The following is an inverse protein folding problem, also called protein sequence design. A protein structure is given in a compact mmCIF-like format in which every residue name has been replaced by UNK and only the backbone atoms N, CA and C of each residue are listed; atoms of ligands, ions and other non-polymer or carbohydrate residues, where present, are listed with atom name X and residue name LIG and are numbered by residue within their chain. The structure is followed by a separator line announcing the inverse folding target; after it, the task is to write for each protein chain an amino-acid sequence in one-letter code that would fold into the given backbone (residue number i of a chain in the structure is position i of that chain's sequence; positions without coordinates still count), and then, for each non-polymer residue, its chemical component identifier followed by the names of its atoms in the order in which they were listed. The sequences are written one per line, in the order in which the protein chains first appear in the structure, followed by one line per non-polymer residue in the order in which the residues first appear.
data_IF_192849733322
#
_entry.id   IF_192849733322
#
_cell.length_a   1.000
_cell.length_b   1.000
_cell.length_c   1.000
_cell.angle_alpha   90.00
_cell.angle_beta   90.00
_cell.angle_gamma   90.00
#
_symmetry.space_group_name_H-M   'P 1'
#
loop_
_entity.id
_entity.type
_entity.pdbx_description
1 polymer ?
#
# COMPACT_ATOMS: atom_id res chain seq x y z
N UNK A 1 4.83 22.95 -20.07
CA UNK A 1 4.27 21.70 -20.27
C UNK A 1 3.67 21.73 -18.85
N UNK A 2 2.36 21.04 -18.72
CA UNK A 2 1.89 20.24 -17.91
C UNK A 2 2.13 18.95 -17.77
N UNK A 3 1.69 18.63 -16.45
CA UNK A 3 1.99 17.15 -15.51
C UNK A 3 0.89 16.68 -15.62
N UNK A 4 0.91 15.17 -16.84
CA UNK A 4 -0.46 14.64 -16.67
C UNK A 4 -1.06 13.87 -15.43
N UNK A 5 -2.42 14.18 -15.23
CA UNK A 5 -2.77 14.17 -13.96
C UNK A 5 -2.91 12.09 -13.64
N UNK A 6 -1.65 11.40 -13.37
CA UNK A 6 -1.69 10.24 -12.76
C UNK A 6 -0.40 9.96 -11.70
N UNK A 7 -0.79 9.02 -11.32
CA UNK A 7 0.15 8.70 -9.98
C UNK A 7 0.44 7.24 -10.97
N UNK A 8 1.92 7.13 -11.48
CA UNK A 8 2.35 5.89 -11.76
C UNK A 8 2.85 4.69 -10.74
N UNK A 9 3.84 5.44 -9.80
CA UNK A 9 4.53 4.44 -8.73
C UNK A 9 4.71 4.96 -7.64
N UNK A 10 4.18 4.80 -6.37
CA UNK A 10 4.22 4.62 -4.92
C UNK A 10 5.56 4.10 -4.55
N UNK A 11 6.42 4.97 -4.44
CA UNK A 11 7.86 4.26 -3.55
C UNK A 11 7.80 4.14 -2.41
N UNK A 12 7.78 3.38 -1.28
CA UNK A 12 8.08 3.38 0.14
C UNK A 12 9.34 3.13 0.41
N UNK A 13 10.30 3.85 1.33
CA UNK A 13 11.80 3.52 1.87
C UNK A 13 11.92 2.59 2.76
N UNK A 14 12.30 1.46 2.75
CA UNK A 14 12.18 0.64 3.64
C UNK A 14 13.43 0.17 4.12
N UNK A 15 13.77 -0.28 5.35
CA UNK A 15 14.75 -0.51 6.34
C UNK A 15 15.12 -1.85 5.71
N UNK A 16 14.62 -2.81 5.19
CA UNK A 16 15.04 -4.07 4.57
C UNK A 16 14.22 -4.67 3.35
N UNK A 17 15.14 -4.45 2.23
CA UNK A 17 14.47 -4.72 1.13
C UNK A 17 14.02 -6.31 0.98
N UNK A 18 14.84 -7.20 1.39
CA UNK A 18 14.56 -8.71 1.30
C UNK A 18 12.53 -8.89 2.04
N UNK A 19 13.13 -7.94 3.53
CA UNK A 19 12.16 -8.06 4.27
C UNK A 19 10.42 -8.20 4.01
N UNK A 20 10.61 -7.22 3.41
CA UNK A 20 9.73 -6.11 2.62
C UNK A 20 8.92 -6.83 1.42
N UNK A 21 9.90 -7.01 0.53
CA UNK A 21 9.61 -7.49 -0.49
C UNK A 21 8.57 -9.14 -0.52
N UNK A 22 9.52 -9.46 0.88
CA UNK A 22 8.55 -11.15 1.40
C UNK A 22 7.10 -10.80 1.85
N UNK A 23 6.99 -9.70 2.71
CA UNK A 23 5.71 -9.26 3.09
C UNK A 23 4.25 -9.21 2.01
N UNK A 24 4.98 -8.36 0.83
CA UNK A 24 4.13 -7.76 -0.01
C UNK A 24 3.70 -8.96 -1.21
N UNK A 25 5.30 -10.11 -1.37
CA UNK A 25 4.70 -11.45 -2.17
C UNK A 25 3.76 -12.37 -1.28
N UNK A 26 3.54 -12.47 0.38
CA UNK A 26 3.10 -12.81 1.07
C UNK A 26 1.10 -12.37 1.10
N UNK A 27 1.47 -11.37 0.20
CA UNK A 27 0.00 -10.77 0.68
C UNK A 27 -0.56 -11.54 -1.32
N UNK A 28 0.52 -11.72 -1.75
CA UNK A 28 -0.11 -12.71 -3.09
C UNK A 28 -0.01 -11.83 -4.00
N UNK A 29 1.10 -10.54 -3.95
CA UNK A 29 1.18 -9.96 -4.69
C UNK A 29 2.35 -10.30 -5.72
N UNK A 30 2.52 -10.18 -6.80
CA UNK A 30 3.46 -10.11 -8.24
C UNK A 30 4.88 -9.67 -8.21
N UNK A 31 5.92 -10.02 -7.56
CA UNK A 31 7.21 -8.99 -8.22
C UNK A 31 7.58 -9.19 -9.53
N UNK A 32 8.03 -7.79 -10.09
CA UNK A 32 8.34 -7.85 -11.45
C UNK A 32 9.51 -7.77 -11.98
N UNK A 33 9.75 -8.30 -13.29
CA UNK A 33 10.89 -8.94 -13.78
C UNK A 33 11.84 -7.57 -14.14
N UNK A 34 11.49 -6.65 -13.78
CA UNK A 34 12.23 -5.45 -13.77
C UNK A 34 12.85 -4.77 -12.23
N UNK A 35 12.47 -6.12 -11.40
CA UNK A 35 13.36 -5.75 -9.58
C UNK A 35 14.29 -6.73 -9.99
N UNK A 36 15.39 -5.92 -8.85
CA UNK A 36 16.78 -6.08 -8.46
C UNK A 36 16.99 -6.36 -6.94
N UNK A 37 17.97 -6.60 -6.82
CA UNK A 37 18.34 -6.70 -5.43
C UNK A 37 18.70 -5.15 -5.01
N UNK A 38 18.44 -4.40 -5.62
CA UNK A 38 18.29 -2.99 -5.31
C UNK A 38 16.47 -2.04 -5.19
N UNK A 39 16.46 -2.63 -5.63
CA UNK A 39 15.04 -2.11 -5.75
C UNK A 39 13.53 -3.09 -6.24
N UNK A 40 12.63 -3.11 -5.80
CA UNK A 40 11.44 -4.23 -5.86
C UNK A 40 10.45 -3.29 -6.21
N UNK A 41 9.48 -4.20 -7.42
CA UNK A 41 8.33 -3.46 -8.20
C UNK A 41 7.38 -4.34 -8.13
N UNK A 42 6.08 -3.89 -7.96
CA UNK A 42 4.91 -4.66 -8.13
C UNK A 42 3.91 -4.41 -8.55
N UNK A 43 3.16 -4.67 -9.45
CA UNK A 43 2.41 -4.35 -10.51
C UNK A 43 0.85 -4.26 -10.02
N UNK A 44 0.48 -3.29 -9.88
CA UNK A 44 -1.14 -3.38 -9.00
C UNK A 44 -2.15 -2.67 -9.92
N UNK A 45 -3.45 -3.28 -9.59
CA UNK A 45 -4.35 -2.38 -10.48
C UNK A 45 -4.38 -0.52 -10.64
N UNK A 46 -3.94 0.45 -11.32
CA UNK A 46 -4.14 1.46 -11.12
C UNK A 46 -2.51 2.17 -10.94
N UNK A 47 -1.81 1.69 -10.90
CA UNK A 47 -0.15 1.78 -10.47
C UNK A 47 0.71 0.78 -10.43
N UNK A 48 1.86 1.65 -10.17
CA UNK A 48 2.95 0.45 -9.33
C UNK A 48 3.92 0.51 -7.73
N UNK A 49 3.53 -0.20 -7.22
CA UNK A 49 4.37 0.23 -5.75
C UNK A 49 5.85 -0.56 -6.12
N UNK A 50 6.64 1.12 -5.68
CA UNK A 50 8.10 0.42 -5.25
C UNK A 50 8.65 0.29 -4.07
N UNK A 51 9.47 -0.86 -3.20
CA UNK A 51 10.32 -0.44 -2.48
C UNK A 51 11.78 -0.44 -2.75
N UNK A 52 11.85 0.52 -2.32
CA UNK A 52 13.81 1.29 -2.56
C UNK A 52 14.45 1.50 -0.80
N UNK A 53 15.56 1.05 -0.41
CA UNK A 53 16.22 1.35 0.73
C UNK A 53 15.84 3.07 0.75
N UNK A 54 15.44 3.26 2.66
CA UNK A 54 15.02 4.16 2.86
C UNK A 54 16.31 5.17 3.10
N UNK A 55 17.38 5.17 3.14
CA UNK A 55 18.42 6.07 2.79
C UNK A 55 18.80 6.52 1.22
N UNK A 56 19.12 5.24 0.67
CA UNK A 56 18.55 5.92 -0.64
C UNK A 56 17.94 6.38 -1.53
N UNK A 57 16.44 6.38 -1.27
CA UNK A 57 15.52 6.82 -1.40
C UNK A 57 15.21 8.70 -0.93
N UNK A 58 15.66 9.18 0.10
CA UNK A 58 16.05 10.23 0.81
C UNK A 58 16.91 10.54 -0.22
N UNK A 59 18.22 10.32 -0.01
CA UNK A 59 19.17 10.70 -1.00
C UNK A 59 19.08 11.51 -2.33
N UNK A 60 18.11 10.09 -3.23
CA UNK A 60 17.36 10.71 -4.72
C UNK A 60 16.23 11.91 -4.08
N UNK A 61 16.23 11.56 -3.83
CA UNK A 61 15.10 12.91 -3.33
C UNK A 61 15.67 14.23 -2.88
N UNK A 62 16.89 14.13 -2.82
CA UNK A 62 17.36 15.47 -2.04
C UNK A 62 16.71 15.93 -0.45
N UNK A 63 16.93 14.65 0.17
CA UNK A 63 16.43 15.00 1.65
C UNK A 63 16.66 14.38 2.40
N UNK A 64 16.85 15.22 3.93
CA UNK A 64 17.74 14.12 4.64
C UNK A 64 16.76 12.89 5.56
N UNK A 65 17.71 11.78 5.15
CA UNK A 65 17.27 10.54 5.73
C UNK A 65 16.23 10.56 7.50
N UNK A 66 15.75 11.29 7.68
CA UNK A 66 15.00 10.84 8.94
C UNK A 66 14.09 10.55 9.00
N UNK A 67 14.06 9.74 10.16
CA UNK A 67 12.88 9.01 10.06
C UNK A 67 11.85 9.43 11.48
N UNK A 68 10.60 9.78 11.08
CA UNK A 68 10.00 10.44 12.14
C UNK A 68 9.04 9.09 13.24
N UNK A 69 8.96 8.99 13.87
CA UNK A 69 7.70 8.12 14.86
C UNK A 69 6.07 9.00 14.80
N UNK A 70 5.15 7.86 14.48
CA UNK A 70 3.93 8.27 14.54
C UNK A 70 3.68 8.01 12.82
N UNK A 71 2.59 9.03 12.81
CA UNK A 71 1.77 8.91 11.94
C UNK A 71 2.87 10.25 10.45
N UNK A 72 2.98 9.49 9.48
CA UNK A 72 4.00 10.09 8.37
C UNK A 72 3.33 11.18 7.31
N UNK A 73 1.69 10.92 7.57
CA UNK A 73 0.64 11.95 6.72
C UNK A 73 0.71 11.42 5.43
N UNK A 74 0.97 10.23 5.18
CA UNK A 74 0.18 9.24 3.68
C UNK A 74 -0.56 8.18 4.50
N UNK A 75 -1.63 7.65 3.65
CA UNK A 75 -2.01 5.89 3.53
C UNK A 75 -2.33 5.81 2.71
N UNK A 76 -1.93 4.83 2.06
CA UNK A 76 -2.32 3.78 0.64
C UNK A 76 -3.90 3.13 1.20
N UNK A 77 -4.31 3.16 0.38
CA UNK A 77 -5.30 1.90 0.48
C UNK A 77 -5.97 1.38 -0.39
N UNK A 78 -6.52 -0.38 -0.46
CA UNK A 78 -7.05 -1.00 -0.93
C UNK A 78 -8.30 -1.20 -0.72
N UNK A 79 -9.14 -1.21 -2.25
CA UNK A 79 -10.67 -0.96 -1.83
C UNK A 79 -10.92 -2.32 -2.44
N UNK A 80 -12.60 -2.82 -1.72
CA UNK A 80 -12.88 -4.01 -1.43
C UNK A 80 -14.47 -3.57 -2.20
N UNK A 81 -14.20 -4.87 -2.97
CA UNK A 81 -16.16 -5.02 -3.97
C UNK A 81 -17.03 -4.99 -2.69
N UNK A 82 -17.38 -6.16 -1.54
CA UNK A 82 -17.45 -6.22 -0.74
C UNK A 82 -17.21 -5.93 0.82
N UNK A 83 -18.44 -5.72 1.87
CA UNK A 83 -17.88 -5.05 3.00
C UNK A 83 -17.60 -6.44 3.68
N UNK A 84 -17.80 -7.36 3.52
CA UNK A 84 -17.40 -9.04 4.22
C UNK A 84 -16.20 -9.14 4.25
N UNK A 85 -15.61 -8.66 2.78
CA UNK A 85 -13.97 -9.34 2.28
C UNK A 85 -13.03 -8.14 3.04
N UNK A 86 -13.49 -7.05 3.88
CA UNK A 86 -12.48 -6.00 5.06
C UNK A 86 -11.90 -6.99 5.66
N UNK A 87 -12.37 -7.83 7.22
CA UNK A 87 -11.55 -8.05 7.74
C UNK A 87 -10.90 -9.37 7.56
N UNK A 88 -11.15 -9.94 6.10
CA UNK A 88 -10.34 -10.89 5.82
C UNK A 88 -9.46 -10.90 4.96
N UNK A 89 -9.22 -9.39 4.69
CA UNK A 89 -8.28 -8.77 3.94
C UNK A 89 -7.10 -8.54 5.31
N UNK A 90 -7.79 -7.83 6.39
CA UNK A 90 -6.80 -7.84 7.25
C UNK A 90 -6.12 -8.91 8.18
N UNK A 91 -6.81 -10.08 7.63
CA UNK A 91 -6.74 -10.93 8.91
C UNK A 91 -5.13 -11.58 7.67
N UNK A 92 -5.43 -11.64 6.40
CA UNK A 92 -4.31 -11.94 5.18
C UNK A 92 -2.97 -10.92 5.74
N UNK A 93 -3.53 -9.74 5.95
CA UNK A 93 -2.22 -9.19 5.78
C UNK A 93 -1.57 -9.68 7.57
N UNK A 94 -2.21 -9.60 8.48
CA UNK A 94 -1.48 -9.97 9.54
C UNK A 94 -0.55 -11.36 9.43
N UNK A 95 -1.55 -12.27 9.00
CA UNK A 95 -1.01 -13.69 8.54
C UNK A 95 0.39 -13.86 7.43
N UNK A 96 1.03 -12.40 6.50
CA UNK A 96 1.58 -12.23 6.07
C UNK A 96 2.96 -10.97 6.69
N UNK A 97 2.82 -10.80 8.30
CA UNK A 97 3.47 -10.12 8.94
C UNK A 97 3.36 -8.44 9.20
N UNK A 98 2.09 -8.28 8.83
CA UNK A 98 1.70 -7.09 9.47
C UNK A 98 1.03 -6.70 10.57
N UNK A 99 1.34 -5.77 11.51
CA UNK A 99 0.67 -5.10 12.05
C UNK A 99 -1.11 -4.60 12.29
N UNK A 100 -1.91 -5.05 13.08
CA UNK A 100 -3.12 -4.42 12.88
C UNK A 100 -3.41 -3.05 13.65
N UNK A 101 -3.73 -1.82 13.02
CA UNK A 101 -3.71 -0.75 13.68
C UNK A 101 -4.87 -0.60 13.83
N UNK A 102 -6.02 -1.00 12.84
CA UNK A 102 -7.48 -0.46 13.22
C UNK A 102 -8.16 -1.90 13.11
N UNK A 103 -8.98 -3.00 13.55
CA UNK A 103 -9.81 -4.01 13.20
C UNK A 103 -11.09 -3.15 12.08
N UNK A 104 -11.71 -4.21 11.09
CA UNK A 104 -12.95 -3.72 10.57
C UNK A 104 -13.17 -2.88 11.18
N UNK A 105 -13.80 -1.77 10.88
CA UNK A 105 -15.09 -1.33 11.77
C UNK A 105 -16.00 0.01 10.75
N UNK A 106 -17.72 -0.79 10.94
CA UNK A 106 -18.53 0.06 10.44
C UNK A 106 -18.18 1.62 10.65
N UNK A 107 -18.28 2.45 9.52
CA UNK A 107 -17.99 3.96 9.91
C UNK A 107 -19.48 4.77 9.41
N UNK A 108 -19.32 5.56 10.19
CA UNK A 108 -21.11 6.26 9.75
C UNK A 108 -21.44 6.77 8.68
N UNK A 109 -20.51 6.50 7.84
CA UNK A 109 -20.59 7.29 6.08
C UNK A 109 -21.50 6.09 5.55
N UNK A 110 -20.94 5.17 6.04
CA UNK A 110 -21.88 3.81 5.55
C UNK A 110 -20.48 3.28 5.19
N UNK A 111 -19.45 2.91 5.19
CA UNK A 111 -18.38 2.29 4.72
C UNK A 111 -17.90 1.66 5.59
N UNK A 112 -17.17 0.39 5.39
CA UNK A 112 -16.07 -0.70 6.46
C UNK A 112 -15.11 -0.12 6.01
N UNK A 113 -14.62 -0.05 7.22
CA UNK A 113 -12.77 -0.15 7.03
C UNK A 113 -11.94 -0.48 8.26
N UNK A 114 -10.39 -0.73 7.76
CA UNK A 114 -9.58 -1.04 8.86
C UNK A 114 -7.81 -0.67 8.47
N UNK A 115 -7.35 -0.81 8.89
CA UNK A 115 -5.59 -0.07 9.12
C UNK A 115 -4.87 -1.40 9.37
N UNK A 116 -4.02 -1.64 8.44
CA UNK A 116 -2.36 -2.49 8.94
C UNK A 116 -1.38 -1.78 8.23
N UNK A 117 -0.30 -1.51 9.48
CA UNK A 117 1.24 -1.19 8.99
C UNK A 117 1.81 -2.39 8.72
N UNK A 118 2.70 -1.95 7.43
CA UNK A 118 3.78 -2.64 6.56
C UNK A 118 4.81 -3.12 7.90
N UNK A 119 5.96 -4.10 7.62
CA UNK A 119 7.25 -3.84 8.43
C UNK A 119 7.42 -3.19 8.77
N UNK A 120 7.94 -1.63 7.52
CA UNK A 120 8.09 -0.31 8.11
C UNK A 120 7.49 0.40 8.72
N UNK A 121 6.02 -0.15 9.08
CA UNK A 121 5.14 0.87 10.11
C UNK A 121 4.21 1.62 8.86
N UNK A 122 4.47 1.74 7.31
CA UNK A 122 3.43 2.44 6.88
C UNK A 122 2.22 1.67 6.65
N UNK A 123 1.17 3.14 6.89
CA UNK A 123 -0.39 2.44 6.89
C UNK A 123 -1.22 1.99 5.66
N UNK A 124 -1.66 1.26 5.99
CA UNK A 124 -3.08 0.61 4.54
C UNK A 124 -3.98 0.61 5.42
N UNK A 125 -5.10 1.22 4.39
CA UNK A 125 -6.69 1.02 4.70
C UNK A 125 -7.03 0.06 3.44
N UNK A 126 -7.78 -0.99 4.28
CA UNK A 126 -8.45 -1.59 3.82
C UNK A 126 -10.10 -1.36 3.70
N UNK A 127 -10.75 -1.02 2.70
CA UNK A 127 -11.87 -0.19 2.87
C UNK A 127 -13.26 -0.75 1.65
N UNK A 128 -14.19 -1.11 2.23
CA UNK A 128 -15.53 -0.89 1.51
C UNK A 128 -16.38 0.36 1.54
N UNK A 129 -16.42 0.84 0.46
CA UNK A 129 -17.30 1.84 0.30
C UNK A 129 -18.46 1.79 -0.79
N UNK A 130 -19.44 2.21 -0.04
CA UNK A 130 -20.93 2.17 -0.69
C UNK A 130 -20.74 2.37 -2.26
N UNK A 131 -21.18 2.48 -3.27
CA UNK A 131 -21.42 2.51 -4.36
C UNK A 131 -20.20 2.56 -5.23
N UNK A 132 -19.13 2.02 -4.31
CA UNK A 132 -17.44 1.83 -5.55
C UNK A 132 -18.14 1.46 -6.58
N UNK A 133 -17.35 1.69 -7.45
CA UNK A 133 -17.08 1.68 -9.10
C UNK A 133 -15.90 1.27 -9.66
N UNK A 134 -15.42 0.15 -9.73
CA UNK A 134 -14.36 -0.33 -10.43
C UNK A 134 -13.76 -0.30 -11.95
N UNK A 135 -12.72 0.11 -12.70
CA UNK A 135 -12.41 0.30 -14.00
C UNK A 135 -12.06 -1.76 -14.30
N UNK A 136 -12.38 -2.22 -15.36
CA UNK A 136 -11.79 -4.07 -15.44
C UNK A 136 -10.66 -3.91 -15.06
N UNK A 137 -9.72 -3.27 -15.34
CA UNK A 137 -8.30 -3.64 -14.25
C UNK A 137 -8.57 -4.05 -12.79
N UNK A 138 -10.01 -3.46 -12.01
CA UNK A 138 -9.42 -3.23 -10.66
C UNK A 138 -9.59 -2.35 -9.97
N UNK A 139 -8.96 -1.10 -10.72
CA UNK A 139 -8.70 -0.24 -10.29
C UNK A 139 -9.75 0.86 -9.70
N UNK A 140 -9.80 1.61 -8.63
CA UNK A 140 -10.73 2.59 -8.68
C UNK A 140 -11.72 3.37 -9.47
N UNK A 141 -12.57 3.48 -9.74
CA UNK A 141 -13.47 4.86 -10.90
C UNK A 141 -14.04 5.52 -9.55
N UNK A 142 -13.43 6.99 -10.06
CA UNK A 142 -14.43 8.06 -8.98
C UNK A 142 -14.61 8.91 -9.88
N UNK A 143 -14.40 8.52 -11.21
CA UNK A 143 -15.41 9.66 -12.50
C UNK A 143 -16.83 9.69 -12.37
#
# INVERSE_FOLDING_TARGET
MALPARICIATLGVSDLARSTKFYQALGWQLTADSSALISFFQTAGGVLALYPFDDLAKDAALPALRSSGFGGVTLAINLERPEDVQPGLDAAKAAGATILKPATKAEWGGVSGYFADPDGYPWEVVWAPNSKFKPDGSLDVS
#
